data_IF_918827507018
#
_entry.id   IF_918827507018
#
_cell.length_a   1.000
_cell.length_b   1.000
_cell.length_c   1.000
_cell.angle_alpha   90.00
_cell.angle_beta   90.00
_cell.angle_gamma   90.00
#
_symmetry.space_group_name_H-M   'P 1'
#
loop_
_entity.id
_entity.type
_entity.pdbx_description
1 polymer ?
#
# COMPACT_ATOMS: atom_id res chain seq x y z
N UNK A 1 -4.55 10.59 -9.40
CA UNK A 1 -2.91 11.61 -10.28
C UNK A 1 -3.02 12.72 -11.02
N UNK A 2 -2.16 13.21 -11.61
CA UNK A 2 -2.37 14.15 -12.68
C UNK A 2 -2.92 13.63 -13.85
N UNK A 3 -4.12 14.84 -14.36
CA UNK A 3 -4.77 14.34 -15.78
C UNK A 3 -3.40 13.76 -17.01
N UNK A 4 -3.74 13.40 -18.05
CA UNK A 4 -2.53 12.97 -18.70
C UNK A 4 -2.78 14.30 -19.64
N UNK A 5 -1.64 14.85 -20.12
CA UNK A 5 -0.81 15.96 -21.04
C UNK A 5 -2.34 16.92 -22.01
N UNK A 6 -2.70 15.56 -23.05
CA UNK A 6 -3.57 16.04 -24.31
C UNK A 6 -5.04 16.34 -23.11
N UNK A 7 -5.30 16.18 -22.15
CA UNK A 7 -6.39 16.72 -21.32
C UNK A 7 -6.19 17.89 -20.30
N UNK A 8 -5.38 18.49 -20.86
CA UNK A 8 -5.00 19.64 -20.33
C UNK A 8 -5.23 20.77 -21.27
N UNK A 9 -6.07 20.86 -22.43
CA UNK A 9 -6.77 21.57 -23.05
C UNK A 9 -8.29 21.59 -22.13
N UNK A 10 -8.44 20.92 -21.39
CA UNK A 10 -9.93 21.21 -21.03
C UNK A 10 -9.58 21.18 -19.19
N UNK A 11 -8.98 20.61 -19.03
CA UNK A 11 -8.63 20.54 -17.32
C UNK A 11 -7.29 20.86 -17.22
N UNK A 12 -7.32 22.34 -16.46
CA UNK A 12 -6.15 22.66 -16.33
C UNK A 12 -5.05 21.63 -15.14
N UNK A 13 -3.85 21.83 -15.42
CA UNK A 13 -2.97 20.83 -14.39
C UNK A 13 -3.08 21.21 -13.18
N UNK A 14 -2.71 20.16 -12.12
CA UNK A 14 -2.62 20.48 -10.62
C UNK A 14 -1.89 21.90 -10.34
N UNK A 15 -0.65 21.91 -10.88
CA UNK A 15 0.21 23.14 -10.52
C UNK A 15 0.62 23.82 -11.91
N UNK A 16 0.05 24.42 -12.89
CA UNK A 16 0.48 24.92 -13.63
C UNK A 16 1.88 25.96 -13.55
N UNK A 17 1.23 26.84 -11.95
CA UNK A 17 2.78 27.30 -11.69
C UNK A 17 4.42 26.50 -12.08
N UNK A 18 4.29 25.77 -11.26
CA UNK A 18 5.02 24.79 -11.27
C UNK A 18 5.53 24.32 -12.92
N UNK A 19 4.82 23.92 -13.37
CA UNK A 19 4.78 23.68 -15.24
C UNK A 19 5.39 25.09 -15.39
N UNK A 20 5.02 25.75 -15.46
CA UNK A 20 5.60 26.99 -16.23
C UNK A 20 7.04 27.64 -15.68
N UNK A 21 7.62 26.84 -14.11
CA UNK A 21 8.94 27.21 -13.86
C UNK A 21 9.78 26.19 -13.83
N UNK A 22 9.06 25.47 -14.62
CA UNK A 22 9.97 23.88 -14.95
C UNK A 22 10.29 24.31 -16.30
N UNK A 23 9.83 24.89 -17.06
CA UNK A 23 9.54 25.01 -18.66
C UNK A 23 10.33 26.19 -18.79
N UNK A 24 9.99 27.34 -17.91
CA UNK A 24 11.23 28.28 -18.17
C UNK A 24 12.94 27.61 -17.56
N UNK A 25 12.80 27.03 -16.90
CA UNK A 25 13.88 26.55 -16.51
C UNK A 25 14.50 25.48 -17.61
N UNK A 26 14.01 24.56 -18.06
CA UNK A 26 14.48 23.62 -19.45
C UNK A 26 14.82 24.49 -20.19
N UNK A 27 14.39 26.34 -20.88
CA UNK A 27 14.81 26.54 -21.56
C UNK A 27 15.91 27.42 -21.42
N UNK A 28 15.69 27.95 -20.25
CA UNK A 28 16.66 29.03 -19.75
C UNK A 28 18.01 27.86 -20.13
N UNK A 29 18.27 26.91 -19.48
CA UNK A 29 19.73 25.95 -19.11
C UNK A 29 19.48 25.24 -20.39
N UNK A 30 19.36 25.61 -21.91
CA UNK A 30 19.34 24.49 -22.80
C UNK A 30 19.17 23.11 -22.85
N UNK A 31 18.14 22.87 -22.00
CA UNK A 31 17.34 21.58 -21.84
C UNK A 31 18.61 20.62 -20.73
N UNK A 32 19.34 21.44 -19.85
CA UNK A 32 20.15 20.47 -19.13
C UNK A 32 19.19 19.94 -17.50
N UNK A 33 18.65 19.11 -17.97
CA UNK A 33 17.81 18.37 -16.80
C UNK A 33 18.23 18.52 -15.40
N UNK A 34 19.85 18.78 -15.25
CA UNK A 34 20.21 18.68 -13.25
C UNK A 34 19.39 20.09 -13.14
N UNK A 35 19.75 20.99 -13.62
CA UNK A 35 18.82 22.42 -13.43
C UNK A 35 17.48 22.27 -12.82
N UNK A 36 16.44 21.50 -14.41
CA UNK A 36 15.16 21.68 -13.92
C UNK A 36 14.86 20.40 -12.67
N UNK A 37 15.65 19.46 -12.53
CA UNK A 37 15.26 18.10 -11.48
C UNK A 37 15.42 19.55 -9.85
N UNK A 38 17.30 19.93 -10.18
CA UNK A 38 17.52 21.04 -8.91
C UNK A 38 16.18 21.81 -8.29
N UNK A 39 15.36 22.58 -9.27
CA UNK A 39 14.25 23.33 -9.22
C UNK A 39 13.28 22.55 -8.74
N UNK A 40 12.59 21.35 -9.65
CA UNK A 40 11.83 20.73 -8.86
C UNK A 40 11.55 20.35 -7.44
N UNK A 41 13.31 19.51 -7.13
CA UNK A 41 13.01 18.66 -5.77
C UNK A 41 13.15 20.09 -4.30
N UNK A 42 13.28 21.36 -4.97
CA UNK A 42 13.40 22.28 -4.26
C UNK A 42 11.98 23.12 -3.89
N UNK A 43 10.87 23.04 -4.98
CA UNK A 43 9.97 23.43 -5.11
C UNK A 43 9.23 23.16 -3.60
N UNK A 44 7.95 24.23 -3.08
CA UNK A 44 7.32 23.94 -2.01
C UNK A 44 5.86 22.51 -2.87
N UNK A 45 5.63 22.77 -3.91
CA UNK A 45 5.00 21.63 -4.51
C UNK A 45 5.69 20.12 -4.23
N UNK A 46 6.81 20.19 -4.45
CA UNK A 46 7.26 18.55 -4.37
C UNK A 46 7.50 18.18 -3.01
N UNK A 47 7.79 19.42 -2.11
CA UNK A 47 8.05 19.30 -0.77
C UNK A 47 6.81 18.91 -0.04
N UNK A 48 5.41 19.23 -0.53
CA UNK A 48 3.93 19.26 0.05
C UNK A 48 3.39 18.18 -0.58
N UNK A 49 3.73 17.46 -1.49
CA UNK A 49 3.22 16.50 -1.70
C UNK A 49 4.00 14.85 -1.24
N UNK A 50 4.11 15.24 0.02
CA UNK A 50 4.75 13.68 0.77
C UNK A 50 3.71 12.88 1.27
N UNK A 51 2.41 13.89 1.53
CA UNK A 51 1.13 13.59 2.08
C UNK A 51 0.52 12.91 1.29
N UNK A 52 0.74 12.73 0.09
CA UNK A 52 -0.43 12.30 -0.74
C UNK A 52 -0.62 11.14 -0.98
N UNK A 53 -2.05 10.38 -0.59
CA UNK A 53 -1.78 8.97 -0.55
C UNK A 53 -1.54 8.01 -1.58
N UNK A 54 -0.24 7.49 -1.96
CA UNK A 54 -0.21 6.52 -3.18
C UNK A 54 -0.64 5.25 -2.99
N UNK A 55 -1.89 4.88 -4.27
CA UNK A 55 -1.71 3.53 -3.76
C UNK A 55 -0.97 2.15 -4.63
N UNK A 56 -0.75 1.85 -3.44
CA UNK A 56 0.64 0.58 -3.67
C UNK A 56 -0.38 -0.14 -5.22
N UNK A 57 1.29 -0.32 -5.38
CA UNK A 57 0.95 -1.15 -6.74
C UNK A 57 0.80 -2.70 -6.26
N UNK A 58 0.40 -3.59 -6.71
CA UNK A 58 0.20 -4.99 -7.23
C UNK A 58 1.50 -5.72 -6.08
N UNK A 59 2.14 -5.13 -7.18
CA UNK A 59 3.63 -5.78 -6.34
C UNK A 59 4.10 -5.23 -4.91
N UNK A 60 3.86 -3.78 -4.77
CA UNK A 60 4.47 -3.30 -3.32
C UNK A 60 3.50 -3.50 -2.38
N UNK A 61 1.96 -4.07 -2.58
CA UNK A 61 1.25 -4.94 -1.37
C UNK A 61 1.94 -5.95 -1.37
N UNK A 62 1.92 -6.86 -2.33
CA UNK A 62 2.49 -8.13 -2.33
C UNK A 62 3.45 -8.75 -1.29
N UNK A 63 4.39 -7.83 -1.79
CA UNK A 63 6.09 -7.72 -1.55
C UNK A 63 5.93 -7.37 0.03
N UNK A 64 5.48 -6.19 0.69
CA UNK A 64 4.99 -5.42 1.64
C UNK A 64 4.56 -6.37 3.09
N UNK A 65 3.53 -6.66 2.66
CA UNK A 65 2.57 -8.08 3.10
C UNK A 65 3.83 -9.34 3.16
N UNK A 66 4.37 -9.81 2.42
CA UNK A 66 5.03 -11.24 2.77
C UNK A 66 6.77 -10.80 4.11
N UNK A 67 7.21 -9.42 3.61
CA UNK A 67 7.96 -8.86 4.81
C UNK A 67 7.21 -8.72 6.02
N UNK A 68 6.23 -7.90 6.08
CA UNK A 68 5.20 -8.24 7.15
C UNK A 68 4.82 -9.53 7.90
N UNK A 69 4.81 -10.65 7.10
CA UNK A 69 4.39 -11.72 7.83
C UNK A 69 5.78 -12.99 7.91
N UNK A 70 7.04 -12.23 7.37
CA UNK A 70 8.42 -13.19 7.37
C UNK A 70 8.29 -14.17 7.11
N UNK A 71 7.64 -14.70 5.81
CA UNK A 71 7.38 -15.92 4.97
C UNK A 71 9.13 -16.25 4.29
N UNK A 72 9.29 -15.38 3.85
CA UNK A 72 10.47 -15.61 2.83
C UNK A 72 11.66 -14.45 3.15
N UNK A 73 12.49 -14.36 4.54
CA UNK A 73 13.52 -13.76 4.73
C UNK A 73 14.36 -14.88 4.58
N UNK A 74 14.43 -16.02 4.20
CA UNK A 74 15.51 -16.76 4.11
C UNK A 74 14.74 -17.55 2.45
N UNK A 75 16.05 -18.07 1.74
CA UNK A 75 15.73 -18.59 0.38
C UNK A 75 14.87 -19.51 0.46
N UNK A 76 13.56 -19.43 0.52
CA UNK A 76 12.28 -20.23 0.82
C UNK A 76 11.48 -20.58 -0.63
N UNK A 77 11.09 -21.67 -0.95
CA UNK A 77 10.79 -22.14 -1.91
C UNK A 77 9.12 -21.59 -2.26
N UNK A 78 8.43 -21.52 -2.86
CA UNK A 78 6.88 -20.74 -3.75
C UNK A 78 7.02 -19.56 -3.43
N UNK A 79 8.04 -18.59 -3.31
CA UNK A 79 8.05 -17.08 -3.83
C UNK A 79 7.50 -16.52 -4.99
N UNK A 80 8.03 -17.53 -6.16
CA UNK A 80 7.00 -17.53 -7.62
C UNK A 80 5.29 -17.47 -7.50
N UNK A 81 5.16 -18.73 -6.62
CA UNK A 81 3.77 -18.58 -6.76
C UNK A 81 2.42 -17.37 -6.52
N UNK A 82 3.31 -16.40 -6.33
CA UNK A 82 2.49 -14.51 -6.31
C UNK A 82 2.51 -14.23 -7.53
N UNK A 83 3.15 -14.55 -8.47
CA UNK A 83 3.53 -14.33 -9.98
C UNK A 83 3.20 -15.10 -10.68
N UNK A 84 3.36 -16.54 -10.75
CA UNK A 84 2.62 -17.26 -11.60
C UNK A 84 2.54 -18.64 -10.73
N UNK A 85 1.07 -19.46 -10.02
CA UNK A 85 0.70 -20.30 -9.63
C UNK A 85 0.33 -21.17 -10.16
N UNK A 86 0.05 -22.57 -9.91
CA UNK A 86 -0.30 -23.92 -10.79
C UNK A 86 -1.34 -24.22 -10.53
N UNK A 87 -2.62 -24.78 -10.90
CA UNK A 87 -4.31 -24.87 -11.21
C UNK A 87 -4.13 -26.56 -11.98
N UNK A 88 -4.08 -27.26 -10.90
CA UNK A 88 -4.43 -29.12 -11.66
C UNK A 88 -3.40 -29.04 -12.88
N UNK A 89 -1.94 -28.64 -12.54
CA UNK A 89 -0.52 -29.04 -12.53
C UNK A 89 -0.29 -27.91 -14.59
N UNK A 90 -1.33 -27.07 -14.66
CA UNK A 90 -1.19 -26.20 -16.01
C UNK A 90 -0.86 -24.56 -14.63
N UNK A 91 -0.05 -23.64 -15.77
CA UNK A 91 0.04 -22.55 -15.03
C UNK A 91 -1.00 -21.66 -15.32
N UNK A 92 -1.24 -20.72 -13.92
CA UNK A 92 -2.25 -20.21 -13.52
C UNK A 92 -1.94 -18.74 -13.13
N UNK A 93 -2.50 -17.70 -13.47
CA UNK A 93 -2.23 -16.26 -12.87
C UNK A 93 -1.81 -16.31 -11.33
N UNK A 94 -0.94 -15.76 -10.91
CA UNK A 94 -0.86 -15.54 -9.21
C UNK A 94 -1.51 -14.35 -9.04
N UNK A 95 -1.46 -13.89 -7.83
CA UNK A 95 -2.59 -12.71 -6.91
C UNK A 95 -1.62 -11.09 -7.78
N UNK A 96 -0.41 -11.30 -8.19
CA UNK A 96 0.18 -9.99 -8.75
C UNK A 96 -0.65 -9.59 -10.52
N UNK A 97 -1.15 -10.70 -10.91
CA UNK A 97 -1.81 -10.85 -12.11
C UNK A 97 -2.96 -11.03 -11.97
N UNK A 98 -3.41 -11.43 -11.46
CA UNK A 98 -4.85 -11.45 -10.91
C UNK A 98 -5.32 -9.55 -10.60
N UNK A 99 -4.41 -9.22 -9.93
CA UNK A 99 -4.55 -7.44 -9.16
C UNK A 99 -4.46 -6.42 -10.61
N UNK A 100 -3.88 -6.95 -11.77
CA UNK A 100 -3.28 -6.45 -12.46
C UNK A 100 -1.89 -6.24 -13.10
N UNK A 101 -1.20 -6.63 -12.35
CA UNK A 101 0.55 -6.33 -12.36
C UNK A 101 1.09 -7.28 -12.92
N UNK A 102 0.97 -7.90 -13.90
CA UNK A 102 2.17 -8.75 -14.25
C UNK A 102 3.59 -8.39 -14.30
N UNK A 103 4.64 -9.34 -13.97
CA UNK A 103 5.88 -8.46 -13.77
C UNK A 103 6.45 -8.91 -14.97
N UNK A 104 7.48 -7.83 -15.61
CA UNK A 104 8.04 -8.10 -16.99
C UNK A 104 7.37 -7.75 -18.01
N UNK A 105 6.12 -7.71 -17.61
CA UNK A 105 4.74 -7.58 -18.87
C UNK A 105 3.99 -6.41 -18.81
N UNK A 106 4.51 -5.21 -19.13
CA UNK A 106 3.49 -4.16 -19.11
C UNK A 106 2.75 -4.16 -20.06
N UNK A 107 1.48 -3.51 -19.89
CA UNK A 107 0.11 -3.61 -21.14
C UNK A 107 0.65 -3.20 -21.67
N UNK A 108 1.40 -1.56 -21.78
CA UNK A 108 1.76 -0.71 -22.96
C UNK A 108 3.28 -0.21 -22.82
N UNK A 109 3.72 0.53 -23.85
CA UNK A 109 4.72 1.20 -24.44
C UNK A 109 5.17 1.96 -22.66
N UNK A 110 3.81 2.90 -22.31
CA UNK A 110 3.69 3.82 -20.78
C UNK A 110 3.83 2.88 -19.99
N UNK A 111 4.03 1.72 -19.98
CA UNK A 111 4.68 0.77 -18.61
C UNK A 111 3.63 0.38 -17.68
N UNK A 112 2.74 0.24 -16.61
CA UNK A 112 1.89 -0.31 -16.06
C UNK A 112 1.37 0.99 -15.37
N UNK A 113 0.06 0.79 -15.17
CA UNK A 113 -1.06 1.78 -14.44
C UNK A 113 -0.89 1.99 -13.34
N UNK A 114 -1.43 3.44 -12.69
CA UNK A 114 -0.57 3.56 -11.03
C UNK A 114 -1.85 4.21 -10.75
N UNK A 115 -1.68 4.23 -9.17
CA UNK A 115 -3.25 5.48 -8.48
C UNK A 115 -4.20 3.96 -8.60
N UNK A 116 -5.36 5.13 -8.49
CA UNK A 116 -6.37 4.48 -8.01
C UNK A 116 -6.74 3.30 -9.24
N UNK A 117 -6.04 3.51 -10.41
CA UNK A 117 -6.64 2.59 -11.42
C UNK A 117 -6.17 0.94 -10.91
N UNK A 118 -5.56 0.60 -9.64
CA UNK A 118 -5.09 -0.46 -9.12
C UNK A 118 -6.49 -0.66 -7.84
N UNK A 119 -7.55 -0.17 -7.92
CA UNK A 119 -8.17 -0.42 -7.30
C UNK A 119 -9.19 -0.41 -8.11
N UNK A 120 -9.95 -1.14 -8.41
CA UNK A 120 -11.61 -1.15 -9.37
C UNK A 120 -12.83 -2.34 -8.35
N UNK A 121 -13.64 -2.52 -8.69
CA UNK A 121 -14.66 -3.83 -7.99
C UNK A 121 -14.10 -5.16 -8.23
N UNK A 122 -13.78 -5.32 -9.30
CA UNK A 122 -13.12 -6.65 -9.23
C UNK A 122 -11.58 -7.06 -8.39
N UNK A 123 -10.60 -6.10 -7.83
CA UNK A 123 -9.22 -6.01 -8.03
C UNK A 123 -9.20 -5.82 -6.12
N UNK A 124 -10.31 -5.28 -5.52
CA UNK A 124 -10.21 -4.47 -4.59
C UNK A 124 -10.36 -6.17 -3.38
N UNK A 125 -11.43 -6.92 -3.77
CA UNK A 125 -11.70 -7.65 -3.10
C UNK A 125 -10.59 -9.10 -3.25
N UNK A 126 -9.48 -9.25 -3.94
CA UNK A 126 -8.37 -9.83 -4.62
C UNK A 126 -7.51 -9.54 -3.70
N UNK A 127 -7.38 -8.33 -3.01
CA UNK A 127 -6.41 -7.11 -2.66
C UNK A 127 -6.68 -7.64 -0.94
N UNK A 128 -7.63 -7.59 -0.74
CA UNK A 128 -8.09 -7.49 0.38
C UNK A 128 -7.92 -9.12 0.99
N UNK A 129 -8.01 -10.03 0.31
CA UNK A 129 -8.22 -11.64 0.26
C UNK A 129 -7.22 -11.81 0.29
N UNK A 130 -6.01 -11.08 -0.41
CA UNK A 130 -4.55 -12.08 -0.08
C UNK A 130 -4.08 -11.61 0.95
N UNK A 131 -4.30 -10.58 1.61
CA UNK A 131 -3.50 -9.48 3.02
C UNK A 131 -4.53 -10.54 3.44
N UNK A 132 -5.61 -10.76 3.75
CA UNK A 132 -6.24 -11.59 5.17
C UNK A 132 -5.74 -13.14 5.05
N UNK A 133 -5.77 -14.10 3.59
CA UNK A 133 -4.34 -14.74 3.62
C UNK A 133 -3.54 -15.00 4.59
N UNK A 134 -2.36 -13.80 4.05
CA UNK A 134 -1.38 -14.19 4.42
C UNK A 134 -1.15 -13.76 6.29
N UNK A 135 -2.21 -12.56 7.08
CA UNK A 135 -2.39 -12.51 8.09
C UNK A 135 -3.17 -13.44 8.81
N UNK A 136 -3.51 -14.59 8.07
CA UNK A 136 -4.60 -15.82 8.86
C UNK A 136 -4.02 -16.52 9.70
N UNK A 137 -2.86 -16.77 9.68
CA UNK A 137 -2.14 -17.28 10.35
C UNK A 137 -1.12 -17.03 11.32
N UNK A 138 -1.42 -17.10 12.72
CA UNK A 138 -0.40 -16.44 13.85
C UNK A 138 0.77 -16.72 14.44
N UNK A 139 1.12 -17.80 13.98
CA UNK A 139 2.49 -18.85 13.63
C UNK A 139 3.47 -18.03 12.97
N UNK A 140 3.00 -17.68 12.04
CA UNK A 140 4.11 -16.58 10.92
C UNK A 140 4.71 -15.79 11.68
N UNK A 141 6.69 -16.32 11.17
CA UNK A 141 7.44 -15.48 11.97
C UNK A 141 7.12 -13.80 12.53
N UNK A 142 6.53 -13.06 11.36
CA UNK A 142 6.19 -11.77 11.56
C UNK A 142 4.90 -11.66 11.93
N UNK A 143 3.68 -12.43 11.79
CA UNK A 143 2.75 -11.79 12.69
C UNK A 143 2.60 -12.07 13.75
N UNK A 144 3.94 -13.29 14.42
CA UNK A 144 3.74 -13.04 15.76
C UNK A 144 4.88 -12.32 16.36
N UNK A 145 5.51 -11.54 15.49
CA UNK A 145 6.16 -10.32 16.15
C UNK A 145 5.49 -9.32 16.30
N UNK A 146 4.51 -9.46 15.49
CA UNK A 146 3.64 -8.47 15.66
C UNK A 146 2.78 -8.31 16.40
N UNK A 147 2.13 -9.63 16.88
CA UNK A 147 1.49 -9.68 18.20
C UNK A 147 2.18 -9.33 19.14
N UNK A 148 3.30 -10.01 19.22
CA UNK A 148 4.17 -9.99 20.82
C UNK A 148 4.12 -8.53 20.95
N UNK A 149 5.01 -7.49 19.89
CA UNK A 149 5.19 -6.29 19.95
C UNK A 149 3.78 -5.16 19.88
N UNK A 150 2.42 -5.36 19.52
CA UNK A 150 1.51 -4.56 20.09
C UNK A 150 1.19 -4.82 21.31
N UNK A 151 1.32 -6.04 22.19
CA UNK A 151 1.72 -6.62 23.42
C UNK A 151 0.04 -7.11 23.79
N UNK A 152 -0.56 -6.65 25.42
CA UNK A 152 -1.64 -7.69 25.84
C UNK A 152 -2.83 -6.54 25.63
N UNK A 153 -4.17 -7.70 25.19
CA UNK A 153 -5.45 -7.08 24.67
C UNK A 153 -5.73 -6.12 26.23
N UNK A 154 -5.14 -6.47 27.41
CA UNK A 154 -5.92 -5.53 28.60
C UNK A 154 -4.76 -3.76 28.71
N UNK A 155 -4.34 -3.83 27.47
CA UNK A 155 -3.79 -2.02 27.44
C UNK A 155 -4.88 -1.30 26.98
N UNK A 156 -4.56 0.27 27.29
CA UNK A 156 -5.69 1.15 26.36
C UNK A 156 -6.16 0.32 25.49
N UNK A 157 -7.14 1.18 24.69
CA UNK A 157 -7.99 0.53 23.42
C UNK A 157 -6.96 1.39 22.31
N UNK A 158 -6.89 2.53 22.80
CA UNK A 158 -6.13 3.84 21.80
C UNK A 158 -5.33 3.36 21.47
N UNK A 159 -3.94 3.21 22.89
CA UNK A 159 -2.83 2.56 22.42
C UNK A 159 -2.69 1.29 22.03
N UNK A 160 -3.53 0.32 21.73
CA UNK A 160 -3.60 -0.95 21.20
C UNK A 160 -3.77 -0.76 19.23
N UNK A 161 -4.82 0.52 19.42
CA UNK A 161 -4.65 0.72 17.75
C UNK A 161 -3.38 1.45 17.07
N UNK A 162 -3.13 2.27 17.82
CA UNK A 162 -2.24 3.65 17.38
C UNK A 162 -0.91 2.38 17.14
N UNK A 163 -0.18 0.82 18.05
CA UNK A 163 0.58 0.79 17.49
C UNK A 163 0.31 -0.59 16.80
N UNK A 164 -1.10 -1.05 16.66
CA UNK A 164 -1.15 -1.93 15.40
C UNK A 164 -0.57 -0.88 14.17
N UNK A 165 -1.36 0.55 14.09
CA UNK A 165 -1.00 1.08 13.10
C UNK A 165 0.66 1.30 12.32
N UNK A 166 1.31 1.50 13.65
CA UNK A 166 2.96 1.55 13.51
C UNK A 166 3.58 0.91 13.25
N UNK A 167 3.29 -0.56 13.56
CA UNK A 167 3.94 -1.82 13.67
C UNK A 167 3.58 -2.48 11.84
N UNK A 168 2.19 -1.86 11.43
CA UNK A 168 1.84 -2.25 10.14
C UNK A 168 2.40 -1.43 8.46
N UNK A 169 3.07 -0.60 9.15
CA UNK A 169 3.93 0.48 8.21
C UNK A 169 3.78 1.57 8.36
N UNK A 170 3.31 2.03 9.77
CA UNK A 170 3.26 3.49 9.92
C UNK A 170 1.72 3.77 9.45
N UNK A 171 0.79 2.81 9.00
CA UNK A 171 -0.48 3.42 8.18
C UNK A 171 -1.17 4.75 8.92
N UNK A 172 -1.56 6.04 7.88
CA UNK A 172 -1.78 7.27 8.78
C UNK A 172 -3.41 6.96 8.03
N UNK A 173 -4.23 7.07 9.04
CA UNK A 173 -5.89 6.72 8.84
C UNK A 173 -6.50 8.14 9.27
N UNK A 174 -7.48 8.02 8.79
CA UNK A 174 -8.60 9.09 8.97
C UNK A 174 -9.05 9.05 10.32
N UNK A 175 -9.70 9.97 10.95
CA UNK A 175 -10.35 9.75 12.42
C UNK A 175 -11.30 8.78 12.52
N UNK A 176 -12.15 8.93 11.71
CA UNK A 176 -13.59 7.63 11.69
C UNK A 176 -13.29 6.01 11.32
N UNK A 177 -11.62 5.93 10.38
CA UNK A 177 -11.42 4.60 10.60
C UNK A 177 -10.70 4.51 11.81
N UNK A 178 -9.90 5.26 12.48
CA UNK A 178 -9.44 4.72 13.80
C UNK A 178 -10.28 4.70 15.10
N UNK A 179 -11.40 6.16 14.83
CA UNK A 179 -12.72 5.85 16.36
C UNK A 179 -12.84 4.03 15.79
N UNK A 180 -13.23 3.80 15.25
CA UNK A 180 -14.14 2.00 14.22
C UNK A 180 -12.99 0.92 14.95
N UNK A 181 -11.99 1.35 14.69
CA UNK A 181 -11.15 0.42 15.16
C UNK A 181 -10.07 -0.11 16.92
N UNK A 182 -10.75 1.52 17.38
CA UNK A 182 -10.67 1.78 18.58
C UNK A 182 -12.14 1.34 19.33
N UNK A 183 -13.05 1.61 18.66
CA UNK A 183 -14.44 0.68 18.98
C UNK A 183 -14.38 -0.95 19.09
N UNK A 184 -13.87 -1.53 17.88
CA UNK A 184 -13.83 -2.79 17.72
C UNK A 184 -12.42 -3.58 19.18
N UNK A 185 -11.34 -2.95 19.19
CA UNK A 185 -10.83 -3.00 20.25
C UNK A 185 -11.03 -2.98 21.41
N UNK A 186 -12.11 -2.44 21.41
CA UNK A 186 -12.52 -2.29 23.26
C UNK A 186 -13.71 -3.41 23.35
N UNK A 187 -14.89 -4.01 22.08
CA UNK A 187 -15.21 -4.87 21.86
C UNK A 187 -14.80 -6.06 22.23
N UNK A 188 -13.49 -6.79 21.51
CA UNK A 188 -12.42 -7.55 21.65
C UNK A 188 -12.22 -7.51 23.06
N UNK A 189 -11.99 -6.63 24.11
CA UNK A 189 -11.71 -6.55 25.44
C UNK A 189 -13.06 -7.19 26.55
N UNK A 190 -14.16 -6.32 26.00
CA UNK A 190 -15.02 -7.05 26.86
C UNK A 190 -15.51 -8.40 26.23
N UNK A 191 -15.21 -8.82 25.32
CA UNK A 191 -15.33 -10.63 25.29
C UNK A 191 -14.38 -11.37 25.66
N UNK A 192 -13.43 -10.66 26.11
CA UNK A 192 -11.74 -11.38 26.60
C UNK A 192 -11.39 -12.41 25.53
N UNK A 193 -10.88 -11.54 24.07
CA UNK A 193 -10.82 -12.87 23.03
C UNK A 193 -9.50 -13.02 23.27
N UNK A 194 -9.09 -14.32 23.35
CA UNK A 194 -7.72 -14.96 23.68
C UNK A 194 -6.95 -14.37 22.01
N UNK A 195 -7.68 -14.15 21.45
CA UNK A 195 -6.90 -13.80 19.92
C UNK A 195 -7.00 -12.34 19.65
N UNK A 196 -7.88 -11.71 20.86
CA UNK A 196 -8.16 -10.29 20.06
C UNK A 196 -7.03 -9.58 19.54
N UNK A 197 -5.66 -9.37 19.95
CA UNK A 197 -4.88 -8.94 19.63
C UNK A 197 -4.87 -9.42 17.81
N UNK A 198 -4.43 -10.75 17.34
CA UNK A 198 -4.59 -10.90 16.39
C UNK A 198 -5.84 -10.48 15.35
N UNK A 199 -6.82 -10.71 15.57
CA UNK A 199 -8.16 -10.17 15.43
C UNK A 199 -7.96 -8.53 15.07
N UNK A 200 -7.41 -8.00 15.43
CA UNK A 200 -7.37 -6.63 15.72
C UNK A 200 -6.55 -6.13 14.44
N UNK A 201 -4.92 -7.12 14.42
CA UNK A 201 -4.29 -6.69 13.45
C UNK A 201 -4.81 -7.00 12.00
N UNK A 202 -5.70 -8.88 12.12
CA UNK A 202 -6.37 -8.62 10.84
C UNK A 202 -7.58 -7.44 10.51
N UNK A 203 -7.85 -7.12 11.33
CA UNK A 203 -9.08 -6.22 10.97
C UNK A 203 -8.68 -4.57 10.52
N UNK A 204 -7.28 -3.97 10.75
CA UNK A 204 -6.21 -3.36 10.27
C UNK A 204 -5.91 -3.40 8.65
N UNK A 205 -5.18 -4.40 8.87
CA UNK A 205 -5.44 -5.31 7.65
C UNK A 205 -6.29 -5.13 6.39
N UNK A 206 -7.16 -5.39 6.93
CA UNK A 206 -8.66 -5.13 5.38
C UNK A 206 -8.81 -3.77 5.81
N UNK A 207 -8.15 -2.84 6.24
CA UNK A 207 -9.28 -1.88 5.59
C UNK A 207 -8.40 -1.36 4.67
N UNK A 208 -9.36 -0.37 3.83
CA UNK A 208 -9.39 0.39 2.47
C UNK A 208 -7.82 1.00 3.06
N UNK A 209 -7.65 1.98 4.06
CA UNK A 209 -6.14 3.14 4.36
C UNK A 209 -4.65 1.44 3.89
N UNK A 210 -5.37 0.61 4.11
CA UNK A 210 -4.02 -0.47 4.29
C UNK A 210 -3.55 -0.79 2.54
N UNK A 211 -4.89 0.06 1.81
CA UNK A 211 -3.76 -0.16 0.37
C UNK A 211 -3.22 0.92 0.04
N UNK A 212 -2.90 1.47 1.07
CA UNK A 212 -2.18 3.10 0.18
C UNK A 212 -1.08 2.85 1.45
N UNK A 213 0.45 3.30 0.13
CA UNK A 213 1.42 3.86 1.03
C UNK A 213 1.88 4.97 1.14
#
# INVERSE_FOLDING_TARGET
>A
DEVQVPSWETVDPKDPQLIELLSDTFLQYEGDMREVLKVLFNSESFKNAFDKPKVKSPTELVVGVIKQTGEFDNPTPGIHEFAVTSLNGSPFEGPLAIMGQRLMNPPTVEGWHTGFEWINSGTLSERIGFVEKQFSDPNKPGVKEIIDRVGSLDTDPDTLVDRCLDLLGGLNVKDETRASLVKYAKELQNMKDTSGIHHLIQMVTSTVDYQFA
#
